data_IF_006992003691
#
_entry.id   IF_006992003691
#
_cell.length_a   1.000
_cell.length_b   1.000
_cell.length_c   1.000
_cell.angle_alpha   90.00
_cell.angle_beta   90.00
_cell.angle_gamma   90.00
#
_symmetry.space_group_name_H-M   'P 1'
#
loop_
_entity.id
_entity.type
_entity.pdbx_description
1 polymer ?
#
# COMPACT_ATOMS: atom_id res chain seq x y z
N UNK A 1 -15.92 17.50 -0.25
CA UNK A 1 -15.48 17.16 0.70
C UNK A 1 -13.71 16.48 0.03
N UNK A 2 -12.37 17.17 0.48
CA UNK A 2 -10.93 15.84 0.01
C UNK A 2 -11.44 14.90 1.16
N UNK A 3 -11.77 13.58 0.69
CA UNK A 3 -11.21 12.13 1.07
C UNK A 3 -9.26 12.07 1.06
N UNK A 4 -8.96 12.10 2.45
CA UNK A 4 -7.21 11.94 2.40
C UNK A 4 -7.63 10.12 2.62
N UNK A 5 -6.23 9.55 1.64
CA UNK A 5 -5.86 8.49 1.49
C UNK A 5 -6.04 7.78 2.91
N UNK A 6 -6.41 6.56 3.76
CA UNK A 6 -5.98 5.66 4.76
C UNK A 6 -5.44 4.95 4.83
N UNK A 7 -4.44 4.71 6.21
CA UNK A 7 -3.68 3.21 6.12
C UNK A 7 -4.37 1.88 5.93
N UNK A 8 -3.36 1.07 4.62
CA UNK A 8 -3.49 -0.33 4.49
C UNK A 8 -4.20 -1.22 6.05
N UNK A 9 -3.57 -0.62 7.22
CA UNK A 9 -3.81 -0.78 8.75
C UNK A 9 -4.92 -0.80 9.32
N UNK A 10 -5.69 0.47 9.19
CA UNK A 10 -6.96 1.15 9.59
C UNK A 10 -8.01 0.15 8.71
N UNK A 11 -7.65 -0.18 7.24
CA UNK A 11 -8.39 -0.95 6.84
C UNK A 11 -8.60 -2.80 7.07
N UNK A 12 -7.43 -3.14 7.17
CA UNK A 12 -7.48 -4.61 7.67
C UNK A 12 -7.72 -4.43 8.94
N UNK A 13 -7.82 -3.22 9.66
CA UNK A 13 -8.55 -4.13 11.28
C UNK A 13 -10.27 -4.10 10.90
N UNK A 14 -10.46 -3.12 10.24
CA UNK A 14 -12.00 -2.78 9.93
C UNK A 14 -12.58 -4.21 9.54
N UNK A 15 -11.44 -5.13 8.38
CA UNK A 15 -11.84 -6.16 7.75
C UNK A 15 -11.67 -7.10 8.59
N UNK A 16 -10.91 -7.23 9.12
CA UNK A 16 -10.57 -8.45 10.42
C UNK A 16 -11.89 -8.84 11.30
N UNK A 17 -11.85 -7.24 11.90
CA UNK A 17 -13.47 -7.38 12.52
C UNK A 17 -14.73 -7.87 12.50
N UNK A 18 -14.74 -7.02 11.05
CA UNK A 18 -16.18 -7.84 10.01
C UNK A 18 -16.55 -8.72 9.38
N UNK A 19 -15.33 -9.77 9.53
CA UNK A 19 -14.97 -11.11 8.72
C UNK A 19 -14.49 -11.14 7.33
N UNK A 20 -14.04 -9.84 6.43
CA UNK A 20 -14.34 -9.96 4.97
C UNK A 20 -12.58 -9.38 4.76
N UNK A 21 -12.43 -9.63 3.50
CA UNK A 21 -11.72 -9.88 2.61
C UNK A 21 -11.36 -8.02 1.72
N UNK A 22 -10.28 -7.40 2.08
CA UNK A 22 -10.66 -5.75 0.70
C UNK A 22 -9.32 -6.35 -0.38
N UNK A 23 -9.88 -5.76 -1.44
CA UNK A 23 -9.17 -5.84 -2.99
C UNK A 23 -8.02 -4.60 -2.58
N UNK A 24 -6.71 -5.59 -2.95
CA UNK A 24 -6.07 -4.72 -3.66
C UNK A 24 -5.23 -4.77 -5.03
N UNK A 25 -5.77 -3.48 -5.78
CA UNK A 25 -5.96 -3.52 -7.17
C UNK A 25 -4.62 -3.08 -7.48
N UNK A 26 -3.90 -3.40 -8.42
CA UNK A 26 -2.72 -3.15 -9.12
C UNK A 26 -3.18 -1.87 -10.21
N UNK A 27 -2.49 -0.53 -10.52
CA UNK A 27 -3.01 0.14 -11.14
C UNK A 27 -1.97 1.08 -11.45
N UNK A 28 -2.19 1.46 -13.34
CA UNK A 28 -0.74 1.81 -13.98
C UNK A 28 -1.18 2.74 -14.75
N UNK A 29 -2.85 3.51 -15.16
CA UNK A 29 -2.92 4.26 -15.82
C UNK A 29 -4.60 4.94 -15.75
N UNK A 30 -4.75 6.30 -15.59
CA UNK A 30 -5.90 6.81 -15.22
C UNK A 30 -7.13 6.04 -15.54
N UNK A 31 -7.08 5.25 -16.37
CA UNK A 31 -8.64 4.44 -16.38
C UNK A 31 -8.93 3.80 -15.24
N UNK A 32 -7.91 3.26 -15.10
CA UNK A 32 -7.75 1.95 -14.47
C UNK A 32 -7.44 2.15 -12.39
N UNK A 33 -7.54 3.63 -12.37
CA UNK A 33 -7.58 4.35 -11.27
C UNK A 33 -8.77 4.37 -10.98
N UNK A 34 -9.59 4.69 -11.62
CA UNK A 34 -10.60 5.79 -12.18
C UNK A 34 -11.77 4.51 -11.93
N UNK A 35 -11.67 3.46 -12.58
CA UNK A 35 -12.86 2.15 -12.68
C UNK A 35 -12.56 1.69 -10.90
N UNK A 36 -10.95 1.21 -10.67
CA UNK A 36 -11.07 0.71 -9.30
C UNK A 36 -12.17 1.64 -7.99
N UNK A 37 -12.02 3.27 -8.19
CA UNK A 37 -12.22 3.86 -7.00
C UNK A 37 -13.74 4.21 -6.98
N UNK A 38 -14.03 4.18 -8.48
CA UNK A 38 -15.35 4.40 -8.70
C UNK A 38 -16.73 3.40 -8.44
N UNK A 39 -15.75 2.11 -8.79
CA UNK A 39 -16.22 0.84 -8.39
C UNK A 39 -16.73 0.82 -7.37
N UNK A 40 -15.37 0.84 -6.22
CA UNK A 40 -15.46 0.61 -4.76
C UNK A 40 -16.60 1.62 -3.65
N UNK A 41 -16.68 2.86 -4.74
CA UNK A 41 -17.61 3.46 -4.18
C UNK A 41 -19.01 3.43 -4.64
N UNK A 42 -19.78 2.84 -5.60
CA UNK A 42 -20.35 2.27 -6.16
C UNK A 42 -21.60 1.20 -5.12
N UNK A 43 -19.97 0.02 -4.71
CA UNK A 43 -20.25 -1.25 -3.87
C UNK A 43 -20.20 -0.67 -2.31
N UNK A 44 -19.51 0.74 -1.97
CA UNK A 44 -19.33 1.10 -0.33
C UNK A 44 -18.50 0.13 0.13
N UNK A 45 -17.48 -0.06 -0.56
CA UNK A 45 -16.51 -1.30 -0.56
C UNK A 45 -15.23 -0.55 -0.01
N UNK A 46 -14.56 -0.74 0.81
CA UNK A 46 -12.88 -0.11 1.08
C UNK A 46 -12.40 -0.62 0.20
N UNK A 47 -10.96 -0.05 -0.26
CA UNK A 47 -9.97 -0.67 -1.53
C UNK A 47 -8.78 -0.49 -1.43
N UNK A 48 -8.00 -0.93 -1.49
CA UNK A 48 -6.45 -0.35 -1.94
C UNK A 48 -6.02 -0.64 -3.19
N UNK A 49 -5.56 0.70 -3.61
CA UNK A 49 -5.33 1.01 -4.69
C UNK A 49 -3.58 0.82 -4.46
N UNK A 50 -2.89 -0.01 -5.52
CA UNK A 50 -1.67 -0.40 -5.65
C UNK A 50 -0.95 -0.05 -6.72
N UNK A 51 0.38 -0.27 -6.36
CA UNK A 51 1.28 0.23 -7.55
C UNK A 51 2.68 -0.82 -7.30
N UNK A 52 3.39 -1.30 -8.38
CA UNK A 52 4.50 -1.67 -8.57
C UNK A 52 5.10 -0.95 -8.68
N UNK A 53 6.58 -0.92 -8.19
CA UNK A 53 7.90 -0.45 -8.62
C UNK A 53 8.56 -0.08 -10.31
N UNK A 54 8.17 -1.18 -10.78
CA UNK A 54 7.50 -0.85 -12.48
C UNK A 54 6.89 -0.22 -13.15
N UNK A 55 5.42 -0.21 -12.08
CA UNK A 55 4.67 0.63 -12.30
C UNK A 55 4.96 1.99 -12.77
N UNK A 56 5.24 2.33 -11.36
CA UNK A 56 5.70 3.96 -10.99
C UNK A 56 7.06 4.24 -12.06
N UNK A 57 8.05 3.59 -12.38
CA UNK A 57 8.72 3.48 -13.37
C UNK A 57 8.59 4.10 -14.78
N UNK A 58 7.35 3.61 -14.69
CA UNK A 58 6.76 3.07 -15.85
C UNK A 58 5.77 4.44 -16.53
N UNK A 59 4.93 4.87 -15.36
CA UNK A 59 4.18 5.81 -15.49
C UNK A 59 4.55 7.03 -14.88
N UNK A 60 5.51 7.42 -13.89
CA UNK A 60 5.96 8.48 -13.03
C UNK A 60 5.47 8.76 -11.94
N UNK A 61 5.81 8.67 -10.81
CA UNK A 61 5.81 8.53 -9.19
C UNK A 61 4.39 9.85 -8.88
N UNK A 62 4.92 10.82 -9.68
CA UNK A 62 4.25 12.31 -9.50
C UNK A 62 3.14 12.26 -10.17
N UNK A 63 2.84 11.62 -11.73
CA UNK A 63 1.68 10.91 -12.77
C UNK A 63 0.94 10.82 -11.58
N UNK A 64 1.55 9.42 -11.08
CA UNK A 64 0.50 8.22 -9.98
C UNK A 64 -0.20 8.75 -8.74
N UNK A 65 0.37 9.40 -8.20
CA UNK A 65 -0.16 10.77 -7.06
C UNK A 65 -0.89 11.84 -7.39
N UNK A 66 -0.78 12.68 -8.36
CA UNK A 66 -1.83 13.41 -9.11
C UNK A 66 -3.40 12.54 -9.23
N UNK A 67 -2.83 11.66 -10.01
CA UNK A 67 -3.95 10.88 -10.61
C UNK A 67 -4.72 10.08 -9.51
N UNK A 68 -4.24 9.92 -7.93
CA UNK A 68 -4.71 9.29 -6.80
C UNK A 68 -5.62 10.23 -6.15
N UNK A 69 -4.93 11.46 -6.34
CA UNK A 69 -5.29 12.50 -5.50
C UNK A 69 -6.78 12.83 -6.03
N UNK A 70 -6.65 12.97 -7.33
CA UNK A 70 -8.08 13.30 -8.15
C UNK A 70 -8.83 12.16 -7.98
N UNK A 71 -8.66 11.22 -7.82
CA UNK A 71 -9.63 9.87 -7.95
C UNK A 71 -10.42 10.13 -6.40
N UNK A 72 -9.31 10.01 -5.33
CA UNK A 72 -9.53 10.38 -4.22
C UNK A 72 -10.67 11.48 -3.51
N UNK A 73 -10.61 12.59 -4.76
CA UNK A 73 -11.97 13.59 -4.37
C UNK A 73 -13.19 13.48 -4.81
N UNK A 74 -13.51 11.97 -5.41
CA UNK A 74 -14.32 11.59 -6.31
C UNK A 74 -15.19 10.57 -5.20
N UNK A 75 -14.73 10.14 -3.96
CA UNK A 75 -15.23 8.99 -3.74
C UNK A 75 -15.06 9.14 -2.20
N UNK A 76 -16.42 8.53 -1.29
CA UNK A 76 -16.58 8.29 0.10
C UNK A 76 -15.89 7.26 0.82
N UNK A 77 -15.65 6.40 0.25
CA UNK A 77 -15.13 5.01 0.74
C UNK A 77 -13.32 5.37 1.27
N UNK A 78 -13.35 4.48 2.04
CA UNK A 78 -11.77 4.44 2.53
C UNK A 78 -11.16 3.95 1.53
N UNK A 79 -10.03 4.66 0.90
CA UNK A 79 -9.04 4.27 0.05
C UNK A 79 -7.79 3.83 0.24
N UNK A 80 -6.89 3.17 0.39
CA UNK A 80 -5.10 3.46 0.57
C UNK A 80 -4.78 3.47 -0.44
N UNK A 81 -3.16 3.88 -0.23
CA UNK A 81 -2.34 4.18 -1.47
C UNK A 81 -0.90 3.45 -0.94
N UNK A 82 -0.82 2.28 -1.67
CA UNK A 82 0.00 0.96 -1.31
C UNK A 82 0.73 0.31 -2.41
N UNK A 83 2.44 0.65 -1.95
CA UNK A 83 3.41 0.01 -3.07
C UNK A 83 3.22 -1.41 -2.80
N UNK A 84 3.16 -1.94 -3.82
CA UNK A 84 3.65 -3.27 -4.56
C UNK A 84 4.92 -3.66 -4.46
N UNK A 85 4.98 -5.25 -3.67
CA UNK A 85 6.65 -5.50 -4.19
C UNK A 85 7.59 -4.61 -4.27
N UNK A 86 8.11 -3.73 -3.37
CA UNK A 86 9.41 -2.86 -3.48
C UNK A 86 10.17 -3.84 -3.00
N UNK A 87 11.43 -3.91 -3.91
CA UNK A 87 12.46 -4.62 -3.62
C UNK A 87 13.79 -3.44 -3.04
N UNK A 88 13.94 -2.42 -2.61
CA UNK A 88 14.84 -1.07 -2.24
C UNK A 88 14.22 -0.36 -1.48
N UNK A 89 14.75 0.12 -1.01
CA UNK A 89 14.84 1.40 -0.15
C UNK A 89 14.51 2.59 -1.06
N UNK A 90 15.14 2.66 -2.29
CA UNK A 90 14.84 3.61 -2.80
C UNK A 90 13.17 3.47 -3.82
N UNK A 91 12.93 2.60 -3.54
CA UNK A 91 11.20 2.13 -3.82
C UNK A 91 10.39 2.64 -2.73
N UNK A 92 10.72 2.30 -1.49
CA UNK A 92 10.29 2.63 -0.69
C UNK A 92 10.00 4.20 -0.23
N UNK A 93 11.74 4.51 -0.23
CA UNK A 93 11.62 6.16 -0.03
C UNK A 93 10.81 7.04 -1.06
N UNK A 94 10.86 6.45 -2.65
CA UNK A 94 9.79 7.06 -3.58
C UNK A 94 8.61 7.10 -3.32
N UNK A 95 7.96 6.02 -3.17
CA UNK A 95 6.58 6.00 -2.58
C UNK A 95 6.36 6.71 -1.51
N UNK A 96 6.70 6.59 -0.37
CA UNK A 96 6.44 7.53 1.04
C UNK A 96 6.40 8.84 0.34
N UNK A 97 7.55 9.26 -0.15
CA UNK A 97 7.52 10.69 -1.01
C UNK A 97 6.34 11.27 -1.81
N UNK A 98 5.77 10.86 -2.48
CA UNK A 98 4.77 10.39 -3.13
C UNK A 98 3.18 10.24 -2.69
N UNK A 99 3.13 10.12 -1.31
CA UNK A 99 2.03 10.07 -0.63
C UNK A 99 1.47 8.49 -0.64
N UNK A 100 2.40 7.97 -0.43
CA UNK A 100 1.91 6.02 -0.13
C UNK A 100 1.70 6.44 1.23
N UNK A 101 0.04 5.68 1.52
CA UNK A 101 0.01 5.30 2.75
C UNK A 101 0.75 3.93 3.33
N UNK A 102 0.69 3.20 2.24
CA UNK A 102 1.18 1.63 2.55
C UNK A 102 2.62 1.44 1.77
N UNK A 103 3.26 0.56 2.19
CA UNK A 103 3.88 0.21 1.39
C UNK A 103 4.82 -1.09 1.53
N UNK A 104 4.68 -2.56 0.70
CA UNK A 104 5.84 -3.30 0.97
C UNK A 104 6.61 -3.85 0.19
N UNK A 105 7.59 -4.07 1.51
CA UNK A 105 9.37 -4.71 1.26
C UNK A 105 9.26 -6.25 0.59
N UNK A 106 9.46 -6.41 -0.30
CA UNK A 106 9.96 -7.82 -0.93
C UNK A 106 11.70 -8.38 -0.57
N UNK A 107 12.21 -8.57 0.17
CA UNK A 107 13.07 -9.05 0.84
C UNK A 107 13.06 -10.72 0.28
N UNK A 108 12.18 -11.21 0.14
CA UNK A 108 11.88 -12.67 -0.27
C UNK A 108 12.62 -13.48 -0.74
N UNK A 109 13.53 -12.97 -1.90
CA UNK A 109 15.02 -13.85 -2.42
C UNK A 109 16.18 -13.85 -1.50
N UNK A 110 15.88 -12.63 -0.47
CA UNK A 110 17.17 -13.10 0.60
C UNK A 110 17.17 -13.32 1.48
N UNK A 111 18.34 -14.28 2.26
CA UNK A 111 18.36 -15.08 3.61
C UNK A 111 17.67 -14.72 4.34
N UNK A 112 16.96 -15.23 5.34
CA UNK A 112 15.80 -14.86 6.48
C UNK A 112 16.48 -13.80 7.32
N UNK A 113 17.61 -13.92 7.60
CA UNK A 113 17.90 -12.92 8.76
C UNK A 113 18.13 -11.56 8.16
N UNK A 114 18.47 -11.37 6.24
CA UNK A 114 18.62 -10.44 5.50
C UNK A 114 17.15 -9.88 5.43
N UNK A 115 16.22 -10.44 5.03
CA UNK A 115 15.06 -10.21 4.89
C UNK A 115 14.32 -9.82 6.18
N UNK A 116 14.79 -10.31 7.48
CA UNK A 116 14.31 -9.71 8.95
C UNK A 116 14.96 -8.15 8.92
N UNK A 117 16.04 -8.21 8.61
CA UNK A 117 16.90 -6.85 8.50
C UNK A 117 16.51 -5.91 7.99
N UNK A 118 16.26 -5.80 6.59
CA UNK A 118 15.30 -5.45 5.84
C UNK A 118 14.03 -4.55 6.10
N UNK A 119 13.57 -5.62 6.63
CA UNK A 119 11.90 -5.52 7.23
C UNK A 119 12.01 -4.29 8.02
N UNK A 120 13.16 -4.79 9.59
CA UNK A 120 13.07 -3.57 10.24
C UNK A 120 13.70 -2.18 9.76
N UNK A 121 13.97 -2.19 9.09
CA UNK A 121 14.88 -0.72 8.63
C UNK A 121 13.52 0.09 7.90
N UNK A 122 12.61 -0.59 6.88
CA UNK A 122 12.08 -0.10 6.35
C UNK A 122 10.50 -0.13 7.36
N UNK A 123 10.39 -0.75 8.14
CA UNK A 123 9.42 -0.56 9.54
C UNK A 123 9.89 0.48 10.46
N UNK A 124 11.18 0.68 10.85
CA UNK A 124 11.33 2.04 11.19
C UNK A 124 11.02 3.36 10.60
N UNK A 125 11.40 3.78 9.26
CA UNK A 125 11.03 4.37 8.48
C UNK A 125 9.66 4.98 7.99
N UNK A 126 8.77 4.15 7.58
CA UNK A 126 7.51 4.08 7.41
C UNK A 126 6.73 4.63 8.67
N UNK A 127 7.13 4.06 9.76
CA UNK A 127 6.55 4.58 11.22
C UNK A 127 7.13 6.35 11.43
N UNK A 128 8.11 6.39 10.66
CA UNK A 128 8.80 7.63 11.14
C UNK A 128 8.03 8.94 10.47
N UNK A 129 6.82 8.36 9.36
CA UNK A 129 6.15 9.52 8.54
C UNK A 129 4.69 8.99 8.41
N UNK A 130 4.12 8.14 9.28
CA UNK A 130 3.08 7.74 9.84
C UNK A 130 2.42 6.54 8.29
N UNK A 131 2.72 6.18 8.04
CA UNK A 131 2.39 5.18 6.91
C UNK A 131 2.60 3.70 7.05
N UNK A 132 1.65 2.82 6.95
CA UNK A 132 1.95 1.21 7.42
C UNK A 132 2.68 0.22 6.51
N UNK A 133 3.10 -0.31 7.05
CA UNK A 133 4.20 -1.52 6.42
C UNK A 133 3.51 -2.93 6.01
N UNK A 134 4.05 -3.58 5.24
CA UNK A 134 4.03 -4.72 4.69
C UNK A 134 4.88 -5.69 4.43
N UNK A 135 5.72 -6.30 4.56
CA UNK A 135 6.52 -7.86 4.21
C UNK A 135 6.32 -9.15 4.03
N UNK A 136 6.78 -9.39 2.56
CA UNK A 136 6.92 -10.93 2.04
C UNK A 136 7.76 -12.10 3.11
N UNK A 137 7.63 -12.98 2.96
CA UNK A 137 8.01 -13.77 3.82
C UNK A 137 7.86 -15.30 3.08
N UNK A 138 8.60 -16.07 3.37
CA UNK A 138 8.18 -18.12 2.66
C UNK A 138 7.90 -18.43 3.76
N UNK A 139 7.04 -19.06 3.53
CA UNK A 139 6.29 -19.90 4.44
C UNK A 139 5.83 -21.51 3.77
N UNK A 140 6.88 -22.65 4.28
CA UNK A 140 6.50 -24.06 3.33
C UNK A 140 6.70 -24.24 2.26
N UNK A 141 5.40 -23.94 1.65
CA UNK A 141 5.16 -24.18 -0.02
C UNK A 141 5.22 -22.81 -0.83
N UNK A 142 4.86 -21.67 -0.35
CA UNK A 142 4.67 -20.11 -1.08
C UNK A 142 5.26 -19.26 -0.11
N UNK A 143 4.39 -18.01 -0.85
CA UNK A 143 4.60 -16.70 0.05
C UNK A 143 3.67 -16.12 0.94
N UNK A 144 3.84 -15.63 1.79
CA UNK A 144 3.12 -14.91 2.02
C UNK A 144 3.18 -13.43 2.58
N UNK A 145 1.85 -12.77 2.83
CA UNK A 145 2.35 -11.29 3.21
C UNK A 145 2.15 -10.89 4.94
N UNK A 146 3.02 -10.28 5.74
CA UNK A 146 2.42 -9.97 6.61
C UNK A 146 2.38 -8.71 7.11
N UNK A 147 1.39 -8.12 7.59
CA UNK A 147 1.38 -6.81 8.04
C UNK A 147 1.16 -6.44 9.38
N UNK A 148 2.87 -5.04 9.30
CA UNK A 148 2.75 -5.05 10.60
C UNK A 148 2.34 -3.80 10.85
N UNK A 149 1.62 -3.20 11.90
CA UNK A 149 0.78 -2.49 11.79
C UNK A 149 2.09 -0.79 12.44
N UNK A 150 1.34 0.22 12.42
CA UNK A 150 1.83 1.24 13.09
C UNK A 150 2.02 0.89 14.23
N UNK A 151 2.79 1.30 14.68
CA UNK A 151 3.29 1.25 16.54
C UNK A 151 1.93 2.64 16.87
N UNK A 152 1.03 2.13 18.27
CA UNK A 152 0.02 2.63 19.11
C UNK A 152 1.00 2.92 19.77
N UNK A 153 1.26 4.07 19.49
CA UNK A 153 1.98 5.11 20.67
C UNK A 153 1.93 6.51 20.34
N UNK A 154 0.88 7.17 20.33
CA UNK A 154 0.71 7.78 21.39
C UNK A 154 -1.17 8.30 21.40
#
# INVERSE_FOLDING_TARGET
MVNNPVTVHQILMDAEHGGYAVGGFDSYFMELIKAIVETADEESAPVILQASPKGLRYMGADFFQAMAEAALRRVGVPVAIHLDHGTSMADILLALRHGFTSVMIDGSRLPLEENIALTKRVVELAHSVASGVTARRRVDEGWTNIHIPLRHDR
#
